data_IF_449456010616
#
_entry.id   IF_449456010616
#
_cell.length_a   1.000
_cell.length_b   1.000
_cell.length_c   1.000
_cell.angle_alpha   90.00
_cell.angle_beta   90.00
_cell.angle_gamma   90.00
#
_symmetry.space_group_name_H-M   'P 1'
#
loop_
_entity.id
_entity.type
_entity.pdbx_description
1 polymer ?
#
# COMPACT_ATOMS: atom_id res chain seq x y z
N UNK A 1 -20.52 -74.24 -15.45
CA UNK A 1 -21.22 -73.68 -16.86
C UNK A 1 -21.79 -72.10 -15.67
N UNK A 2 -21.09 -70.96 -15.85
CA UNK A 2 -20.52 -70.54 -16.22
C UNK A 2 -20.59 -68.69 -16.16
N UNK A 3 -20.40 -68.03 -15.81
CA UNK A 3 -19.61 -66.21 -16.03
C UNK A 3 -21.50 -65.53 -15.26
N UNK A 4 -20.67 -64.81 -14.43
CA UNK A 4 -20.10 -63.66 -14.52
C UNK A 4 -20.61 -62.41 -13.73
N UNK A 5 -20.93 -62.06 -12.26
CA UNK A 5 -21.18 -61.01 -11.59
C UNK A 5 -20.22 -60.04 -12.66
N UNK A 6 -20.96 -58.64 -13.24
CA UNK A 6 -20.49 -57.95 -14.07
C UNK A 6 -20.49 -56.27 -12.58
N UNK A 7 -19.67 -56.62 -11.63
CA UNK A 7 -19.32 -55.52 -10.83
C UNK A 7 -19.11 -53.86 -11.74
N UNK A 8 -20.43 -53.29 -11.59
CA UNK A 8 -20.10 -51.48 -11.72
C UNK A 8 -19.40 -51.13 -10.91
N UNK A 9 -18.06 -50.89 -11.06
CA UNK A 9 -17.44 -50.05 -9.80
C UNK A 9 -17.61 -48.30 -10.42
N UNK A 10 -18.54 -47.83 -9.12
CA UNK A 10 -18.56 -46.52 -9.50
C UNK A 10 -16.89 -46.22 -10.11
N UNK A 11 -17.18 -44.67 -10.31
CA UNK A 11 -15.83 -43.89 -10.80
C UNK A 11 -15.30 -43.32 -9.84
N UNK A 12 -14.27 -43.48 -9.57
CA UNK A 12 -13.57 -43.18 -8.42
C UNK A 12 -13.76 -41.29 -8.44
N UNK A 13 -13.79 -40.70 -7.15
CA UNK A 13 -14.17 -39.63 -6.59
C UNK A 13 -12.72 -38.88 -7.41
N UNK A 14 -11.98 -37.61 -7.47
CA UNK A 14 -10.93 -37.54 -7.57
C UNK A 14 -11.34 -36.77 -5.91
N UNK A 15 -10.73 -37.37 -4.98
CA UNK A 15 -10.27 -37.12 -3.85
C UNK A 15 -9.44 -35.94 -3.17
N UNK A 16 -8.46 -35.44 -4.05
CA UNK A 16 -7.30 -35.01 -4.29
C UNK A 16 -7.79 -33.57 -4.05
N UNK A 17 -8.98 -32.87 -5.17
CA UNK A 17 -9.01 -31.62 -4.87
C UNK A 17 -9.85 -30.56 -3.71
N UNK A 18 -10.24 -31.67 -2.77
CA UNK A 18 -10.85 -31.11 -1.96
C UNK A 18 -9.87 -30.53 -0.35
N UNK A 19 -8.85 -31.33 -0.56
CA UNK A 19 -7.48 -31.31 0.25
C UNK A 19 -6.75 -30.19 -0.30
N UNK A 20 -6.71 -29.64 -1.36
CA UNK A 20 -5.63 -29.03 -2.02
C UNK A 20 -6.54 -26.64 -1.25
N UNK A 21 -7.49 -26.99 -1.53
CA UNK A 21 -8.32 -25.73 -1.69
C UNK A 21 -8.43 -25.64 0.19
N UNK A 22 -8.15 -26.99 1.28
CA UNK A 22 -8.52 -26.28 2.85
C UNK A 22 -6.53 -26.36 3.20
N UNK A 23 -5.68 -26.78 2.83
CA UNK A 23 -3.94 -26.35 2.66
C UNK A 23 -3.93 -24.96 2.30
N UNK A 24 -4.51 -24.84 1.33
CA UNK A 24 -4.40 -22.82 1.07
C UNK A 24 -5.03 -22.23 1.96
N UNK A 25 -5.75 -22.52 3.13
CA UNK A 25 -6.28 -21.71 3.91
C UNK A 25 -5.82 -21.28 5.53
N UNK A 26 -4.47 -22.60 5.71
CA UNK A 26 -3.80 -22.57 6.62
C UNK A 26 -2.94 -21.19 6.44
N UNK A 27 -3.19 -20.37 8.24
CA UNK A 27 -2.57 -18.97 8.40
C UNK A 27 -1.19 -19.10 8.16
N UNK A 28 -0.35 -20.41 8.49
CA UNK A 28 0.95 -20.52 8.45
C UNK A 28 1.39 -20.46 6.45
N UNK A 29 0.44 -20.87 5.65
CA UNK A 29 0.71 -21.12 4.71
C UNK A 29 0.31 -19.49 3.81
N UNK A 30 -0.60 -19.43 4.05
CA UNK A 30 -0.73 -18.09 3.41
C UNK A 30 0.05 -16.80 3.94
N UNK A 31 0.46 -17.03 5.07
CA UNK A 31 1.51 -15.92 5.41
C UNK A 31 2.79 -16.19 4.52
N UNK A 32 3.65 -17.39 4.51
CA UNK A 32 4.51 -17.78 3.48
C UNK A 32 3.96 -17.12 2.12
N UNK A 33 3.42 -17.24 1.49
CA UNK A 33 2.73 -16.77 -0.30
C UNK A 33 2.67 -15.39 0.25
N UNK A 34 2.54 -14.74 0.96
CA UNK A 34 2.32 -12.83 1.06
C UNK A 34 3.65 -12.43 1.12
N UNK A 35 4.78 -13.54 2.04
CA UNK A 35 5.76 -12.86 2.64
C UNK A 35 7.22 -13.33 0.68
N UNK A 36 6.62 -13.96 0.29
CA UNK A 36 7.24 -14.42 -0.99
C UNK A 36 6.55 -13.34 -2.44
N UNK A 37 4.98 -12.98 -1.91
CA UNK A 37 5.08 -11.95 -2.65
C UNK A 37 5.24 -10.76 -3.11
N UNK A 38 5.24 -10.24 -1.32
CA UNK A 38 5.82 -8.95 -1.04
C UNK A 38 7.59 -8.61 -1.40
N UNK A 39 7.99 -9.67 -1.28
CA UNK A 39 9.09 -9.99 -1.99
C UNK A 39 9.83 -9.94 -3.21
N UNK A 40 9.14 -10.05 -4.19
CA UNK A 40 8.90 -10.24 -5.59
C UNK A 40 8.53 -8.85 -6.22
N UNK A 41 7.77 -8.35 -5.48
CA UNK A 41 7.17 -7.13 -6.22
C UNK A 41 7.97 -5.82 -5.82
N UNK A 42 8.69 -5.94 -4.29
CA UNK A 42 10.15 -5.43 -4.07
C UNK A 42 11.15 -5.56 -5.25
N UNK A 43 11.48 -6.76 -5.81
CA UNK A 43 12.47 -7.22 -6.36
C UNK A 43 11.72 -6.42 -8.38
N UNK A 44 10.52 -5.87 -8.38
CA UNK A 44 10.15 -5.58 -9.71
C UNK A 44 10.26 -3.99 -9.28
N UNK A 45 9.86 -3.19 -8.26
CA UNK A 45 10.01 -2.13 -7.71
C UNK A 45 8.69 -1.49 -7.43
N UNK A 46 7.04 -2.40 -7.32
CA UNK A 46 6.67 -1.84 -7.17
C UNK A 46 6.67 -1.94 -5.39
N UNK A 47 6.97 -1.06 -5.38
CA UNK A 47 6.92 -0.48 -3.88
C UNK A 47 5.72 0.05 -3.12
N UNK A 48 4.92 0.30 -3.88
CA UNK A 48 3.45 0.43 -3.45
C UNK A 48 2.51 -0.55 -2.95
N UNK A 49 2.58 -1.87 -4.16
CA UNK A 49 2.28 -3.04 -4.22
C UNK A 49 2.90 -3.85 -3.06
N UNK A 50 4.13 -3.62 -2.68
CA UNK A 50 5.27 -4.49 -1.68
C UNK A 50 4.26 -4.20 -0.46
N UNK A 51 4.54 -2.88 0.17
CA UNK A 51 4.40 -2.24 1.14
C UNK A 51 2.97 -3.03 1.28
N UNK A 52 1.68 -2.48 0.47
CA UNK A 52 0.53 -3.05 1.16
C UNK A 52 0.25 -4.98 1.44
N UNK A 53 1.51 -5.68 0.56
CA UNK A 53 0.87 -6.62 1.04
C UNK A 53 2.02 -6.94 2.37
N UNK A 54 3.13 -6.55 2.59
CA UNK A 54 4.17 -6.56 3.67
C UNK A 54 3.15 -6.08 5.18
N UNK A 55 2.02 -4.94 4.73
CA UNK A 55 1.27 -4.73 5.83
C UNK A 55 0.06 -5.20 6.68
N UNK A 56 -0.28 -6.38 5.24
CA UNK A 56 -1.21 -7.30 5.77
C UNK A 56 -0.21 -8.34 6.25
N UNK A 57 0.25 -8.68 6.20
CA UNK A 57 1.11 -9.87 6.84
C UNK A 57 1.20 -9.40 8.04
N UNK A 58 1.90 -8.33 7.93
CA UNK A 58 2.38 -8.10 9.94
C UNK A 58 0.91 -7.76 10.19
N UNK A 59 -0.31 -7.41 10.04
CA UNK A 59 -1.16 -7.38 10.48
C UNK A 59 -1.95 -8.95 11.13
N UNK A 60 -1.43 -9.76 10.43
CA UNK A 60 -1.40 -11.10 11.25
C UNK A 60 -0.53 -11.59 11.73
N UNK A 61 0.80 -11.19 11.64
CA UNK A 61 2.01 -11.60 12.33
C UNK A 61 2.71 -10.75 12.26
N UNK A 62 3.11 -10.12 13.39
CA UNK A 62 3.32 -8.37 13.67
C UNK A 62 5.33 -8.47 13.64
N UNK A 63 5.83 -9.62 14.04
CA UNK A 63 6.76 -9.80 14.66
C UNK A 63 7.75 -10.33 13.06
N UNK A 64 7.21 -10.17 11.91
CA UNK A 64 7.66 -11.18 10.75
C UNK A 64 8.64 -10.32 10.58
N UNK A 65 9.72 -10.92 10.34
CA UNK A 65 11.33 -9.89 10.10
C UNK A 65 11.06 -9.75 8.78
N UNK A 66 11.12 -10.61 7.63
CA UNK A 66 10.99 -10.49 6.83
C UNK A 66 9.95 -9.46 6.11
N UNK A 67 8.77 -9.46 6.87
CA UNK A 67 7.84 -8.40 6.16
C UNK A 67 7.89 -6.88 7.09
N UNK A 68 8.83 -6.76 8.12
CA UNK A 68 8.98 -5.64 8.37
C UNK A 68 9.99 -5.07 7.73
N UNK A 69 11.11 -6.20 7.12
CA UNK A 69 12.26 -5.38 6.14
C UNK A 69 11.27 -4.93 4.98
N UNK A 70 11.19 -5.68 4.36
CA UNK A 70 10.35 -5.28 2.87
C UNK A 70 9.20 -3.98 3.75
N UNK A 71 8.22 -3.97 4.00
CA UNK A 71 7.71 -2.77 4.92
C UNK A 71 8.53 -1.62 5.18
N UNK A 72 9.50 -1.83 5.40
CA UNK A 72 10.65 -0.24 5.99
C UNK A 72 11.38 -0.08 4.64
N UNK A 73 11.75 -0.79 4.13
CA UNK A 73 12.51 -0.45 2.40
C UNK A 73 11.58 0.48 1.88
N UNK A 74 10.12 -0.56 1.38
CA UNK A 74 8.90 0.11 0.36
C UNK A 74 8.85 1.72 1.20
N UNK A 75 8.84 1.86 2.32
CA UNK A 75 9.00 3.02 3.11
C UNK A 75 9.78 4.29 2.74
N UNK A 76 10.75 3.71 2.89
CA UNK A 76 12.08 4.37 2.48
C UNK A 76 12.04 4.98 1.56
N UNK A 77 11.75 4.24 0.32
CA UNK A 77 11.92 4.83 -1.35
C UNK A 77 10.65 5.38 -1.55
N UNK A 78 9.50 4.86 -0.73
CA UNK A 78 8.49 6.08 -1.70
C UNK A 78 8.26 7.25 -0.82
N UNK A 79 9.30 7.74 0.66
CA UNK A 79 9.29 8.74 1.15
C UNK A 79 10.19 9.66 0.58
N UNK A 80 11.13 8.68 -0.02
CA UNK A 80 12.37 9.44 -0.85
C UNK A 80 11.83 9.81 -2.50
N UNK A 81 10.99 9.45 -3.01
CA UNK A 81 10.55 9.18 -4.45
C UNK A 81 9.31 10.52 -4.52
N UNK A 82 8.70 10.51 -2.86
CA UNK A 82 7.60 11.70 -3.21
C UNK A 82 8.05 12.78 -2.56
N UNK A 83 9.58 12.86 -1.63
CA UNK A 83 10.30 14.64 -1.59
C UNK A 83 11.10 14.45 -3.10
N UNK A 84 11.38 13.88 -4.02
CA UNK A 84 12.19 14.20 -4.96
C UNK A 84 10.66 14.97 -5.61
N UNK A 85 9.75 14.33 -6.26
CA UNK A 85 8.22 15.18 -7.11
C UNK A 85 8.29 16.44 -5.84
N UNK A 86 8.57 16.67 -4.75
CA UNK A 86 7.84 17.48 -3.71
C UNK A 86 8.86 18.41 -3.93
N UNK A 87 10.03 18.44 -4.56
CA UNK A 87 11.32 19.27 -4.18
C UNK A 87 12.48 18.94 -3.65
N UNK A 88 12.05 19.76 -2.38
CA UNK A 88 13.04 19.92 -0.78
C UNK A 88 11.71 19.74 0.30
N UNK A 89 12.33 19.05 1.54
CA UNK A 89 11.66 19.20 2.96
C UNK A 89 11.29 20.41 3.16
N UNK A 90 12.66 21.22 2.83
CA UNK A 90 12.34 22.69 3.48
C UNK A 90 11.89 23.56 2.19
N UNK A 91 11.26 23.05 1.31
CA UNK A 91 10.15 24.06 0.68
C UNK A 91 9.04 24.41 1.50
N UNK A 92 8.39 25.01 0.49
CA UNK A 92 7.52 26.11 1.11
C UNK A 92 6.07 25.81 0.42
N UNK A 93 5.30 24.46 0.77
CA UNK A 93 4.14 24.86 -0.26
C UNK A 93 3.13 26.39 -0.12
N UNK A 94 2.17 26.32 -1.05
CA UNK A 94 1.01 27.41 -1.50
C UNK A 94 -0.16 26.71 -2.31
N UNK A 95 -0.93 27.57 -1.53
CA UNK A 95 -2.73 26.86 -2.30
C UNK A 95 -2.81 27.70 -3.64
N UNK A 96 -2.41 26.89 -5.01
CA UNK A 96 -2.92 27.19 -5.76
C UNK A 96 -3.77 27.61 -7.10
N UNK A 97 -5.02 26.93 -6.17
CA UNK A 97 -6.72 27.22 -6.34
C UNK A 97 -7.39 28.17 -5.56
N UNK A 98 -8.50 28.46 -6.22
CA UNK A 98 -9.12 29.13 -5.58
C UNK A 98 -10.45 28.49 -4.83
N UNK A 99 -10.53 28.62 -3.96
CA UNK A 99 -12.05 27.84 -3.03
C UNK A 99 -12.74 27.13 -3.80
N UNK A 100 -13.63 27.84 -4.88
CA UNK A 100 -14.42 26.99 -6.29
C UNK A 100 -14.05 25.70 -6.68
N UNK A 101 -12.69 26.06 -7.03
CA UNK A 101 -12.19 24.92 -7.81
C UNK A 101 -11.69 23.65 -6.75
N UNK A 102 -11.39 24.15 -5.74
CA UNK A 102 -11.09 22.81 -4.80
C UNK A 102 -12.13 22.03 -4.45
N UNK A 103 -13.49 22.13 -4.40
CA UNK A 103 -14.69 21.70 -4.60
C UNK A 103 -14.43 20.64 -5.45
N UNK A 104 -14.52 20.88 -6.93
CA UNK A 104 -14.67 19.90 -7.89
C UNK A 104 -13.32 18.54 -8.09
N UNK A 105 -12.24 18.93 -6.88
CA UNK A 105 -11.22 18.34 -7.02
C UNK A 105 -11.46 16.97 -6.42
N UNK A 106 -12.53 16.79 -5.81
CA UNK A 106 -12.98 15.54 -4.68
C UNK A 106 -11.88 15.27 -3.82
N UNK A 107 -11.46 16.20 -2.90
CA UNK A 107 -10.51 15.86 -2.32
C UNK A 107 -11.13 15.55 -0.61
N UNK A 108 -10.37 14.14 -0.37
CA UNK A 108 -10.92 13.58 0.83
C UNK A 108 -10.54 14.66 2.34
N UNK A 109 -11.34 13.90 3.42
CA UNK A 109 -11.00 14.65 4.58
C UNK A 109 -9.23 14.70 5.21
N UNK A 110 -8.48 13.72 4.44
CA UNK A 110 -7.19 14.25 4.96
C UNK A 110 -6.25 15.03 3.92
N UNK A 111 -6.68 15.12 2.36
CA UNK A 111 -6.49 16.14 1.69
C UNK A 111 -6.87 17.51 1.98
N UNK A 112 -7.99 17.63 2.28
CA UNK A 112 -8.94 18.66 2.81
C UNK A 112 -7.79 19.26 4.08
N UNK A 113 -7.85 18.40 5.46
CA UNK A 113 -7.07 18.68 6.50
C UNK A 113 -5.45 19.50 6.00
N UNK A 114 -4.71 18.34 5.12
CA UNK A 114 -3.40 19.03 4.59
C UNK A 114 -3.55 19.88 3.94
N UNK A 115 -4.17 20.46 3.29
CA UNK A 115 -4.78 21.98 2.76
C UNK A 115 -4.52 23.24 3.43
N UNK A 116 -5.30 22.34 4.71
CA UNK A 116 -5.39 23.77 5.75
C UNK A 116 -4.65 23.83 6.40
N UNK A 117 -3.47 23.27 6.55
CA UNK A 117 -2.25 23.63 7.05
C UNK A 117 -1.04 23.99 5.72
N UNK A 118 -1.18 24.32 4.88
CA UNK A 118 -0.60 24.66 3.62
C UNK A 118 -0.78 26.42 3.12
N UNK A 119 -0.14 26.88 4.41
CA UNK A 119 -0.80 28.38 4.48
C UNK A 119 0.87 29.16 4.19
N UNK A 120 1.25 28.62 3.16
CA UNK A 120 2.92 29.53 2.65
C UNK A 120 3.55 29.65 3.37
N UNK A 121 3.88 29.37 4.64
CA UNK A 121 4.42 29.61 5.89
C UNK A 121 5.46 28.74 6.12
N UNK A 122 4.63 27.22 6.64
CA UNK A 122 5.33 26.19 6.52
C UNK A 122 5.95 25.57 5.57
N UNK A 123 7.24 24.83 6.10
CA UNK A 123 8.18 23.91 5.36
C UNK A 123 6.94 22.82 4.99
N UNK A 124 7.71 21.58 4.32
CA UNK A 124 7.42 20.17 4.30
C UNK A 124 7.20 19.34 5.77
N UNK A 125 8.45 19.55 6.00
CA UNK A 125 8.92 19.21 7.11
C UNK A 125 8.06 19.60 8.69
N UNK A 126 7.62 20.75 8.70
CA UNK A 126 6.87 21.26 9.56
C UNK A 126 5.66 20.81 9.49
N UNK A 127 5.08 20.90 8.21
CA UNK A 127 3.79 20.09 7.80
C UNK A 127 3.90 18.78 8.22
N UNK A 128 4.70 18.06 8.12
CA UNK A 128 4.98 16.89 8.56
C UNK A 128 4.60 16.37 10.14
N UNK A 129 5.63 17.08 11.02
CA UNK A 129 5.87 17.60 12.08
C UNK A 129 4.47 17.60 12.97
N UNK A 130 3.40 18.59 12.34
CA UNK A 130 2.29 19.07 13.00
C UNK A 130 0.61 18.47 12.43
N UNK A 131 0.93 17.26 11.52
CA UNK A 131 -0.09 16.74 10.47
C UNK A 131 -0.62 15.52 11.64
N UNK A 132 -0.06 14.87 12.52
CA UNK A 132 -0.38 13.81 13.38
C UNK A 132 -0.60 12.78 12.19
N UNK A 133 -0.22 12.30 10.87
CA UNK A 133 -0.74 11.54 10.29
C UNK A 133 0.84 10.95 10.14
N UNK A 134 1.35 9.30 9.47
CA UNK A 134 2.79 9.10 9.57
C UNK A 134 3.66 10.15 8.53
N UNK A 135 4.81 9.97 8.44
CA UNK A 135 5.41 10.67 7.24
C UNK A 135 5.18 10.27 5.42
N UNK A 136 5.23 9.06 5.36
CA UNK A 136 4.56 8.56 3.86
C UNK A 136 3.35 9.19 3.60
N UNK A 137 2.35 9.23 4.48
CA UNK A 137 0.99 9.53 4.18
C UNK A 137 1.33 10.81 3.85
N UNK A 138 2.08 11.58 4.71
CA UNK A 138 1.84 13.22 4.83
C UNK A 138 2.34 13.56 3.30
N UNK A 139 3.80 13.21 2.91
CA UNK A 139 4.75 13.09 1.50
C UNK A 139 3.42 12.66 0.77
N UNK A 140 2.89 11.70 0.58
CA UNK A 140 1.71 11.33 -0.66
C UNK A 140 0.79 12.24 -0.79
N UNK A 141 0.09 12.60 0.33
CA UNK A 141 -1.22 13.69 -0.11
C UNK A 141 -0.30 14.55 -0.26
N UNK A 142 0.25 15.24 0.02
CA UNK A 142 1.06 16.51 -0.20
C UNK A 142 1.46 16.20 -1.78
N UNK A 143 1.87 15.43 -2.64
CA UNK A 143 2.48 15.01 -3.96
C UNK A 143 0.96 15.36 -4.79
N UNK A 144 -0.11 14.30 -4.27
CA UNK A 144 -1.42 14.16 -4.82
C UNK A 144 -2.40 15.82 -4.67
N UNK A 145 -1.89 16.51 -3.87
CA UNK A 145 -2.65 18.09 -3.86
C UNK A 145 -1.50 18.57 -4.82
N UNK A 146 -0.32 18.09 -5.07
CA UNK A 146 0.34 18.90 -6.44
C UNK A 146 0.47 18.52 -7.51
N UNK A 147 -0.49 17.52 -7.62
CA UNK A 147 -0.68 16.92 -8.82
C UNK A 147 -1.69 17.45 -9.42
N UNK A 148 -3.01 17.49 -8.56
CA UNK A 148 -4.53 17.70 -8.41
C UNK A 148 -3.87 19.26 -8.68
N UNK A 149 -3.23 19.93 -9.13
CA UNK A 149 -3.00 21.82 -8.75
C UNK A 149 -3.39 22.18 -7.75
N UNK A 150 -3.67 21.69 -7.16
CA UNK A 150 -4.38 22.08 -5.01
C UNK A 150 -3.39 23.03 -4.71
N UNK A 151 -1.85 22.60 -5.05
CA UNK A 151 -1.16 23.34 -4.14
C UNK A 151 0.15 23.69 -4.90
N UNK A 152 1.17 24.31 -4.78
CA UNK A 152 2.60 24.30 -5.99
C UNK A 152 3.27 24.30 -5.14
N UNK A 153 4.28 24.28 -5.19
CA UNK A 153 6.07 24.28 -4.46
C UNK A 153 7.01 25.48 -4.98
N UNK A 154 7.29 26.33 -4.33
CA UNK A 154 8.15 27.33 -4.64
C UNK A 154 9.90 26.58 -5.29
N UNK A 155 10.27 26.90 -6.01
CA UNK A 155 11.60 26.54 -6.66
C UNK A 155 12.77 26.98 -6.23
#
# INVERSE_FOLDING_TARGET
>A
MGSGDETTRPPSRPEGEALDLVERTRPGRVSVDLATEATDRLALGDYGGALRVAELLLGMRPEHAEALQVARECREKLEQMAVSRLGSLRAVPEVAVHGAELRWLGLDHRSGFLLSRVDGRNTIEEIIDVSGMTRLETLRTLVELLEAGAIRVGR
#
